data_IF_139765036086
#
_entry.id   IF_139765036086
#
_cell.length_a   1.000
_cell.length_b   1.000
_cell.length_c   1.000
_cell.angle_alpha   90.00
_cell.angle_beta   90.00
_cell.angle_gamma   90.00
#
_symmetry.space_group_name_H-M   'P 1'
#
loop_
_entity.id
_entity.type
_entity.pdbx_description
1 polymer ?
#
# COMPACT_ATOMS: atom_id res chain seq x y z
N UNK A 1 6.06 21.23 0.77
CA UNK A 1 6.46 21.87 -0.76
C UNK A 1 7.69 21.77 -0.13
N UNK A 2 8.09 20.97 -1.33
CA UNK A 2 9.98 20.43 -1.97
C UNK A 2 10.01 20.52 -2.98
N UNK A 3 10.87 21.19 -3.92
CA UNK A 3 11.07 21.67 -4.99
C UNK A 3 9.64 22.55 -5.96
N UNK A 4 8.87 22.94 -5.19
CA UNK A 4 7.65 24.02 -6.59
C UNK A 4 6.75 23.43 -6.36
N UNK A 5 6.18 22.08 -6.76
CA UNK A 5 5.33 21.11 -7.03
C UNK A 5 4.62 20.05 -6.27
N UNK A 6 3.16 20.13 -6.13
CA UNK A 6 2.96 19.27 -5.04
C UNK A 6 3.56 17.78 -5.36
N UNK A 7 4.27 16.83 -4.01
CA UNK A 7 5.15 15.81 -3.66
C UNK A 7 3.83 14.56 -4.72
N UNK A 8 2.76 14.72 -4.83
CA UNK A 8 1.74 14.12 -5.53
C UNK A 8 1.82 13.65 -7.02
N UNK A 9 2.93 15.08 -7.95
CA UNK A 9 3.19 15.08 -9.15
C UNK A 9 4.11 13.76 -9.37
N UNK A 10 4.79 13.59 -8.17
CA UNK A 10 6.18 12.82 -9.17
C UNK A 10 5.34 11.49 -8.61
N UNK A 11 6.07 10.85 -10.34
CA UNK A 11 5.30 9.32 -10.29
C UNK A 11 5.71 8.49 -9.62
N UNK A 12 6.91 8.05 -8.70
CA UNK A 12 7.49 7.76 -8.31
C UNK A 12 5.98 7.35 -6.66
N UNK A 13 5.55 8.24 -6.65
CA UNK A 13 4.07 8.28 -5.46
C UNK A 13 3.04 8.38 -5.84
N UNK A 14 2.97 8.06 -6.77
CA UNK A 14 1.56 8.02 -7.66
C UNK A 14 1.03 6.58 -8.06
N UNK A 15 2.38 6.19 -8.68
CA UNK A 15 1.77 4.70 -9.53
C UNK A 15 1.61 3.30 -7.88
N UNK A 16 2.50 3.69 -6.41
CA UNK A 16 2.31 2.50 -5.42
C UNK A 16 1.28 3.30 -4.94
N UNK A 17 0.40 4.18 -4.38
CA UNK A 17 -0.88 4.82 -4.30
C UNK A 17 -1.77 4.07 -5.20
N UNK A 18 -2.18 3.98 -6.60
CA UNK A 18 -2.74 3.34 -7.38
C UNK A 18 -2.93 2.31 -7.47
N UNK A 19 -1.80 1.78 -7.08
CA UNK A 19 -1.55 0.12 -7.23
C UNK A 19 -2.75 -0.61 -5.86
N UNK A 20 -2.52 0.11 -5.12
CA UNK A 20 -2.46 -0.21 -3.75
C UNK A 20 -4.57 -0.15 -3.92
N UNK A 21 -4.61 1.09 -4.00
CA UNK A 21 -6.27 1.23 -4.21
C UNK A 21 -6.68 0.31 -5.33
N UNK A 22 -6.34 -0.29 -6.44
CA UNK A 22 -6.56 -1.17 -6.99
C UNK A 22 -6.62 -2.12 -6.45
N UNK A 23 -5.61 -2.51 -5.61
CA UNK A 23 -5.60 -4.00 -5.21
C UNK A 23 -6.83 -4.11 -4.03
N UNK A 24 -6.72 -2.70 -3.57
CA UNK A 24 -8.30 -2.67 -2.66
C UNK A 24 -9.47 -2.97 -2.99
N UNK A 25 -9.79 -2.59 -4.37
CA UNK A 25 -10.91 -2.61 -4.80
C UNK A 25 -10.88 -4.06 -5.28
N UNK A 26 -10.05 -4.97 -5.66
CA UNK A 26 -10.13 -5.93 -6.20
C UNK A 26 -9.93 -6.98 -5.27
N UNK A 27 -9.72 -6.66 -3.69
CA UNK A 27 -9.84 -7.37 -2.43
C UNK A 27 -11.55 -7.35 -1.97
N UNK A 28 -11.76 -6.20 -2.53
CA UNK A 28 -13.53 -5.81 -1.91
C UNK A 28 -14.61 -6.79 -3.07
N UNK A 29 -13.99 -6.85 -4.33
CA UNK A 29 -14.86 -7.48 -5.33
C UNK A 29 -14.95 -9.05 -4.46
N UNK A 30 -13.15 -9.43 -4.58
CA UNK A 30 -13.16 -11.45 -3.84
C UNK A 30 -14.06 -11.26 -2.83
N UNK A 31 -14.00 -10.25 -1.99
CA UNK A 31 -14.84 -10.48 -0.68
C UNK A 31 -16.18 -10.82 -0.96
N UNK A 32 -17.43 -9.75 -1.71
CA UNK A 32 -18.13 -9.73 -2.08
C UNK A 32 -18.76 -11.37 -2.86
N UNK A 33 -17.93 -11.70 -3.87
CA UNK A 33 -17.89 -13.19 -4.47
C UNK A 33 -17.76 -14.22 -3.35
N UNK A 34 -16.62 -14.01 -1.96
CA UNK A 34 -17.09 -14.89 -1.23
C UNK A 34 -17.77 -14.86 0.08
N UNK A 35 -18.79 -13.91 0.47
CA UNK A 35 -20.12 -13.89 0.72
C UNK A 35 -20.81 -13.81 -0.16
N UNK A 36 -21.04 -14.13 -1.16
CA UNK A 36 -22.23 -14.45 -2.24
C UNK A 36 -21.79 -16.17 -1.94
N UNK A 37 -20.70 -16.82 -2.28
CA UNK A 37 -20.95 -17.90 -1.90
C UNK A 37 -21.12 -18.50 -0.48
N UNK A 38 -20.57 -17.90 0.50
CA UNK A 38 -21.21 -18.15 1.60
C UNK A 38 -22.02 -17.95 2.50
N UNK A 39 -23.21 -17.37 1.73
CA UNK A 39 -24.95 -16.83 1.40
C UNK A 39 -25.47 -18.25 0.64
N UNK A 40 -24.57 -18.78 -0.20
CA UNK A 40 -25.14 -19.50 -0.78
C UNK A 40 -25.06 -21.17 -0.39
N UNK A 41 -24.52 -21.29 0.72
CA UNK A 41 -23.80 -22.12 1.35
C UNK A 41 -22.98 -23.23 0.95
N UNK A 42 -22.06 -22.74 -0.46
CA UNK A 42 -21.04 -22.75 -1.09
C UNK A 42 -19.40 -22.58 -0.49
N UNK A 43 -18.62 -23.81 -0.88
CA UNK A 43 -17.83 -23.56 -0.39
C UNK A 43 -17.49 -22.21 -0.79
N UNK A 44 -16.40 -21.26 0.31
CA UNK A 44 -15.93 -20.13 -0.32
C UNK A 44 -14.43 -19.66 0.64
N UNK A 45 -14.03 -20.87 0.76
CA UNK A 45 -12.96 -20.40 2.35
C UNK A 45 -11.57 -20.31 0.96
N UNK A 46 -11.28 -20.61 -0.10
CA UNK A 46 -10.31 -20.24 -1.18
C UNK A 46 -10.59 -18.71 -1.44
N UNK A 47 -11.84 -18.13 -2.03
CA UNK A 47 -12.07 -16.56 -2.07
C UNK A 47 -11.65 -15.84 -0.86
N UNK A 48 -12.13 -16.29 0.28
CA UNK A 48 -12.18 -15.34 1.43
C UNK A 48 -10.82 -15.53 2.20
N UNK A 49 -10.00 -15.75 1.64
CA UNK A 49 -8.63 -16.24 1.95
C UNK A 49 -7.46 -15.18 1.07
N UNK A 50 -7.83 -15.65 -0.21
CA UNK A 50 -8.01 -14.39 -1.15
C UNK A 50 -7.85 -13.24 -1.04
N UNK A 51 -9.14 -12.81 -0.95
CA UNK A 51 -9.76 -11.55 -0.25
C UNK A 51 -8.68 -11.19 1.01
N UNK A 52 -8.06 -11.91 1.66
CA UNK A 52 -7.84 -11.56 2.86
C UNK A 52 -6.03 -11.14 2.63
N UNK A 53 -5.59 -11.64 1.42
CA UNK A 53 -4.22 -11.87 1.78
C UNK A 53 -4.36 -10.65 0.38
N UNK A 54 -5.30 -10.23 0.06
CA UNK A 54 -5.31 -8.83 -1.13
C UNK A 54 -5.00 -7.94 -0.82
N UNK A 55 -6.21 -7.99 0.49
CA UNK A 55 -6.50 -6.98 1.63
C UNK A 55 -4.81 -6.12 1.91
N UNK A 56 -3.95 -7.47 2.47
CA UNK A 56 -3.30 -7.59 3.49
C UNK A 56 -1.71 -6.24 2.69
N UNK A 57 -1.75 -7.08 1.53
CA UNK A 57 -0.69 -6.81 0.57
C UNK A 57 -0.76 -4.94 0.26
N UNK A 58 -2.01 -4.91 -0.17
CA UNK A 58 -2.97 -3.56 -0.26
C UNK A 58 -2.50 -2.75 0.76
N UNK A 59 -2.91 -2.92 1.65
CA UNK A 59 -2.95 -1.84 2.99
C UNK A 59 -0.84 -1.65 3.22
N UNK A 60 -0.11 -2.79 2.98
CA UNK A 60 1.39 -2.46 3.52
C UNK A 60 1.94 -2.14 2.22
N UNK A 61 1.01 -1.86 0.60
CA UNK A 61 2.05 -1.34 -0.21
C UNK A 61 1.88 0.59 -0.53
N UNK A 62 0.11 0.10 0.63
CA UNK A 62 0.03 1.99 1.12
C UNK A 62 0.46 2.16 2.11
N UNK A 63 0.75 1.37 3.35
CA UNK A 63 1.74 2.14 4.14
C UNK A 63 3.16 2.43 3.67
N UNK A 64 3.30 1.90 3.09
CA UNK A 64 5.08 1.85 2.36
C UNK A 64 5.13 3.07 1.58
N UNK A 65 3.95 3.44 1.02
CA UNK A 65 4.25 4.79 0.00
C UNK A 65 3.62 5.82 0.99
N UNK A 66 3.00 6.29 1.91
CA UNK A 66 3.05 6.93 3.01
C UNK A 66 4.09 6.91 3.33
N UNK A 67 5.13 6.21 4.04
CA UNK A 67 6.11 6.31 4.63
C UNK A 67 7.74 7.28 3.78
N UNK A 68 7.09 6.18 2.23
CA UNK A 68 8.17 7.37 1.13
C UNK A 68 7.92 8.64 1.21
N UNK A 69 6.67 9.21 1.10
CA UNK A 69 5.82 10.26 1.04
C UNK A 69 6.06 11.11 1.86
N UNK A 70 6.20 10.59 3.55
CA UNK A 70 6.29 11.33 4.27
C UNK A 70 8.25 11.87 4.86
N UNK A 71 9.17 11.28 3.66
CA UNK A 71 10.32 11.41 3.37
C UNK A 71 10.88 10.07 3.80
N UNK A 72 12.13 10.34 3.18
CA UNK A 72 13.01 9.11 3.32
C UNK A 72 13.99 9.28 4.56
N UNK A 73 13.49 9.71 5.61
CA UNK A 73 13.88 9.61 7.16
C UNK A 73 13.88 8.62 7.70
N UNK A 74 13.55 7.30 7.15
CA UNK A 74 13.86 5.80 7.91
C UNK A 74 15.20 5.26 7.91
N UNK A 75 15.93 5.37 7.06
CA UNK A 75 17.54 5.03 7.10
C UNK A 75 18.55 6.38 6.55
N UNK A 76 18.06 7.88 7.24
CA UNK A 76 18.87 8.63 7.05
C UNK A 76 20.14 8.85 8.39
N UNK A 77 20.74 7.63 8.88
CA UNK A 77 21.48 8.32 10.08
C UNK A 77 22.66 8.96 9.68
N UNK A 78 21.68 10.35 9.56
CA UNK A 78 23.13 10.92 9.69
C UNK A 78 23.42 11.73 11.06
N UNK A 79 24.51 10.90 11.99
CA UNK A 79 25.60 12.21 12.32
C UNK A 79 26.66 10.81 12.74
N UNK A 80 28.05 11.05 12.29
CA UNK A 80 29.03 10.68 13.01
C UNK A 80 30.34 11.92 11.97
N UNK A 81 30.19 13.05 12.50
CA UNK A 81 30.85 13.77 12.44
C UNK A 81 32.51 13.46 11.83
N UNK A 82 32.80 14.16 10.51
CA UNK A 82 34.22 14.16 10.10
C UNK A 82 34.04 16.05 10.76
N UNK A 83 34.86 15.94 11.41
CA UNK A 83 35.15 17.29 12.25
C UNK A 83 36.83 17.60 11.62
N UNK A 84 37.63 18.25 11.29
CA UNK A 84 38.66 18.10 10.88
C UNK A 84 39.60 18.39 12.14
N UNK A 85 40.80 17.66 12.65
CA UNK A 85 41.92 18.31 13.35
C UNK A 85 43.16 18.26 12.86
#
# INVERSE_FOLDING_TARGET
MVFGRPIGQNQGVQFPIARAHINVEAASLMRYEACRLFDAHQPCGAQANMAKLLAADASWEAANACLQFHGGFGFATEWRQSLPT
#
